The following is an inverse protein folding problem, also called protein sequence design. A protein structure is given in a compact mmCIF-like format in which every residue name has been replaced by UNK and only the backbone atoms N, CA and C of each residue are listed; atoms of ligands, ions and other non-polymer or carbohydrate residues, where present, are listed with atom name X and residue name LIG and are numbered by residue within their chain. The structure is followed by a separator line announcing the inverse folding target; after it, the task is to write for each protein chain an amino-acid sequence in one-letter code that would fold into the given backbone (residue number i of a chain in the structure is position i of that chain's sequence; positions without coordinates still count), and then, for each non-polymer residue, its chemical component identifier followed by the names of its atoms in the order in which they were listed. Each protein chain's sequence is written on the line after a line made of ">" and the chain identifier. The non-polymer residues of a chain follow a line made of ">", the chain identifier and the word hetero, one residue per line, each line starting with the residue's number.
data_IF_174129844065
#
_entry.id   IF_174129844065
#
_cell.length_a   1.000
_cell.length_b   1.000
_cell.length_c   1.000
_cell.angle_alpha   90.00
_cell.angle_beta   90.00
_cell.angle_gamma   90.00
#
_symmetry.space_group_name_H-M   'P 1'
#
loop_
_entity.id
_entity.type
_entity.pdbx_description
1 polymer ?
#
# COMPACT_ATOMS: atom_id res chain seq x y z
N UNK A 1 4.52 15.94 2.43
CA UNK A 1 3.94 14.77 3.08
C UNK A 1 3.63 13.58 2.74
N UNK A 2 2.72 13.15 1.62
CA UNK A 2 2.17 12.00 1.09
C UNK A 2 3.17 11.37 0.93
N UNK A 3 4.63 11.43 0.33
CA UNK A 3 6.12 10.86 0.16
C UNK A 3 6.36 10.46 1.38
N UNK A 4 6.40 11.52 2.49
CA UNK A 4 7.02 11.08 3.69
C UNK A 4 6.22 9.80 4.71
N UNK A 5 5.34 10.05 4.05
CA UNK A 5 4.25 8.46 4.60
C UNK A 5 4.13 7.33 3.98
N UNK A 6 4.27 7.36 2.39
CA UNK A 6 4.73 6.68 1.81
C UNK A 6 5.45 6.11 1.14
N UNK A 7 6.54 6.71 0.91
CA UNK A 7 7.74 6.39 0.27
C UNK A 7 7.59 6.84 -1.38
N UNK A 8 6.36 7.09 -1.55
CA UNK A 8 5.69 7.05 -3.13
C UNK A 8 5.06 8.29 -3.48
N UNK A 9 5.11 8.82 -4.90
CA UNK A 9 4.89 9.93 -5.06
C UNK A 9 3.32 9.50 -5.58
N UNK A 10 2.42 10.73 -4.58
CA UNK A 10 0.76 10.69 -5.37
C UNK A 10 0.82 10.30 -6.51
N UNK A 11 1.42 11.23 -7.22
CA UNK A 11 1.17 11.21 -9.45
C UNK A 11 2.07 10.13 -9.97
N UNK A 12 2.37 9.53 -9.07
CA UNK A 12 2.90 8.12 -9.73
C UNK A 12 4.36 8.21 -10.43
N UNK A 13 4.73 9.59 -10.24
CA UNK A 13 6.35 10.15 -10.90
C UNK A 13 7.70 9.00 -10.31
N UNK A 14 8.90 9.15 -10.93
CA UNK A 14 10.00 8.20 -10.22
C UNK A 14 10.60 9.42 -9.27
N UNK A 15 11.31 8.60 -8.30
CA UNK A 15 12.11 9.78 -7.37
C UNK A 15 12.77 10.68 -8.06
N UNK A 16 13.39 10.34 -9.15
CA UNK A 16 14.42 11.18 -10.00
C UNK A 16 13.40 12.64 -10.53
N UNK A 17 11.88 12.85 -10.75
CA UNK A 17 11.01 13.74 -11.40
C UNK A 17 10.70 14.71 -10.00
N UNK A 18 11.03 14.16 -9.03
CA UNK A 18 10.93 14.87 -7.87
C UNK A 18 12.03 16.09 -7.62
N UNK A 19 13.48 15.42 -8.31
CA UNK A 19 14.34 16.06 -7.85
C UNK A 19 14.50 17.88 -9.05
N UNK A 20 15.02 19.03 -8.77
CA UNK A 20 15.28 19.81 -9.45
C UNK A 20 15.53 19.95 -10.43
N UNK A 21 15.20 20.47 -11.45
CA UNK A 21 16.03 20.40 -12.68
C UNK A 21 17.65 20.91 -12.76
N UNK A 22 18.69 20.46 -12.82
CA UNK A 22 19.94 20.65 -13.04
C UNK A 22 20.85 20.38 -11.84
N UNK A 23 19.65 19.64 -10.63
CA UNK A 23 20.53 18.97 -9.74
C UNK A 23 20.53 17.39 -9.41
N UNK A 24 21.49 17.03 -9.31
CA UNK A 24 21.31 15.31 -8.96
C UNK A 24 20.87 14.79 -7.71
N UNK A 25 20.51 15.52 -6.61
CA UNK A 25 19.87 15.09 -5.37
C UNK A 25 18.97 15.59 -4.69
N UNK A 26 18.27 15.54 -3.55
CA UNK A 26 17.12 16.24 -2.94
C UNK A 26 17.23 15.33 -1.88
N UNK A 27 16.41 16.98 -0.79
CA UNK A 27 17.15 16.19 0.65
C UNK A 27 15.83 17.34 1.06
N UNK A 28 14.99 15.77 1.85
CA UNK A 28 13.16 16.24 2.51
C UNK A 28 13.55 15.49 4.01
N UNK A 29 13.27 16.97 4.56
CA UNK A 29 13.06 16.31 5.89
C UNK A 29 11.50 16.69 6.26
N UNK A 30 11.19 15.65 6.99
CA UNK A 30 9.56 15.96 7.87
C UNK A 30 9.60 15.57 9.21
N UNK A 31 9.07 16.36 10.02
CA UNK A 31 8.95 16.31 11.46
C UNK A 31 7.59 15.89 11.97
N UNK A 32 7.38 15.08 12.77
CA UNK A 32 5.84 14.41 12.75
C UNK A 32 5.86 14.22 14.61
N UNK A 33 4.81 15.25 14.81
CA UNK A 33 4.50 15.52 16.53
C UNK A 33 3.36 14.48 16.64
N UNK A 34 3.82 12.75 17.42
CA UNK A 34 2.30 12.18 17.70
C UNK A 34 2.17 11.63 18.85
N UNK A 35 1.33 12.45 19.70
CA UNK A 35 1.33 12.07 21.38
C UNK A 35 2.14 13.16 21.85
N UNK A 36 3.03 12.48 22.56
CA UNK A 36 4.12 12.92 23.36
C UNK A 36 5.64 12.71 22.80
N UNK A 37 5.77 11.63 21.31
CA UNK A 37 6.88 11.41 20.73
C UNK A 37 6.87 12.07 19.18
N UNK A 38 7.89 12.75 19.39
CA UNK A 38 8.45 13.28 18.02
C UNK A 38 9.34 12.34 17.22
N UNK A 39 9.11 12.15 15.97
CA UNK A 39 9.25 11.33 14.78
C UNK A 39 10.20 12.33 13.78
N UNK A 40 11.32 12.57 13.17
CA UNK A 40 11.86 12.83 11.92
C UNK A 40 12.35 12.30 10.66
N UNK A 41 11.75 12.40 10.10
CA UNK A 41 11.64 11.52 8.49
C UNK A 41 12.59 12.02 7.79
N UNK A 42 13.88 11.26 7.42
CA UNK A 42 14.91 12.01 6.19
C UNK A 42 14.44 11.26 5.28
N UNK A 43 14.87 11.98 3.94
CA UNK A 43 14.72 10.91 2.63
C UNK A 43 15.32 11.95 1.77
N UNK A 44 16.56 11.15 1.27
CA UNK A 44 17.43 11.25 0.28
C UNK A 44 16.88 11.15 -1.56
N UNK A 45 16.51 11.83 -2.07
CA UNK A 45 16.39 11.43 -3.43
C UNK A 45 17.69 11.66 -4.06
N UNK A 46 18.05 10.53 -5.16
CA UNK A 46 19.19 10.95 -6.38
C UNK A 46 18.46 10.32 -7.53
N UNK A 47 19.69 11.08 -8.40
CA UNK A 47 19.29 10.84 -10.00
C UNK A 47 19.36 9.38 -10.63
N UNK A 48 20.76 8.89 -9.78
CA UNK A 48 21.31 7.62 -9.81
C UNK A 48 21.66 6.91 -8.45
N UNK A 49 20.94 5.71 -8.73
CA UNK A 49 21.04 4.95 -7.54
C UNK A 49 19.77 4.87 -6.59
N UNK A 50 19.68 4.42 -5.23
CA UNK A 50 18.44 3.63 -4.62
C UNK A 50 18.36 5.44 -3.48
N UNK A 51 17.10 5.41 -3.52
CA UNK A 51 16.42 6.52 -2.26
C UNK A 51 16.96 5.98 -1.08
N UNK A 52 17.42 6.76 0.40
CA UNK A 52 17.43 6.68 1.36
C UNK A 52 16.64 6.95 1.91
N UNK A 53 16.22 6.67 3.04
CA UNK A 53 15.08 7.01 4.22
C UNK A 53 15.72 6.77 5.49
N UNK A 54 15.73 7.37 6.74
CA UNK A 54 15.80 7.42 8.22
C UNK A 54 14.71 8.11 8.27
N UNK A 55 14.59 7.33 10.27
CA UNK A 55 13.67 7.90 11.22
C UNK A 55 14.68 7.93 12.38
N UNK A 56 14.06 9.10 12.88
CA UNK A 56 15.24 9.85 13.65
C UNK A 56 17.05 9.34 13.43
N UNK A 57 16.97 10.04 12.39
CA UNK A 57 18.88 9.59 12.02
C UNK A 57 19.08 8.16 11.78
N UNK A 58 18.19 7.21 11.97
CA UNK A 58 18.53 5.70 11.82
C UNK A 58 17.69 5.44 10.76
N UNK A 59 18.93 4.76 9.50
CA UNK A 59 18.37 4.62 8.11
C UNK A 59 17.73 3.05 8.23
N UNK A 60 16.34 3.70 7.28
CA UNK A 60 15.30 2.50 7.51
C UNK A 60 15.65 1.43 5.94
N UNK A 61 15.55 0.04 6.11
CA UNK A 61 15.74 -0.95 4.98
C UNK A 61 14.32 -1.04 4.26
N UNK A 62 13.00 -0.82 4.51
CA UNK A 62 12.05 -1.22 4.12
C UNK A 62 11.11 0.14 4.28
N UNK A 63 10.38 0.25 2.78
CA UNK A 63 9.15 1.55 3.42
C UNK A 63 8.25 1.30 4.79
N UNK A 64 7.93 -0.43 4.78
CA UNK A 64 6.91 -0.87 5.63
C UNK A 64 7.30 -0.38 7.18
N UNK A 65 8.80 0.31 7.40
CA UNK A 65 9.10 0.77 8.15
C UNK A 65 8.52 2.25 8.70
N UNK A 66 8.17 3.09 8.11
CA UNK A 66 7.71 4.09 7.65
C UNK A 66 6.11 4.21 8.09
N UNK A 67 5.21 3.11 7.62
CA UNK A 67 3.58 2.88 8.03
C UNK A 67 3.20 2.97 9.72
N UNK A 68 2.54 4.13 9.56
CA UNK A 68 1.88 4.17 11.43
C UNK A 68 2.74 5.36 12.07
N UNK A 69 3.48 5.73 11.57
CA UNK A 69 4.81 6.94 11.92
C UNK A 69 3.70 8.19 11.00
N UNK A 70 3.16 8.09 10.15
CA UNK A 70 2.47 9.53 9.71
C UNK A 70 1.21 9.14 8.90
N UNK A 71 0.15 8.61 9.43
CA UNK A 71 -1.15 7.86 8.82
C UNK A 71 -2.01 9.41 7.97
N UNK A 72 -1.70 9.63 6.66
CA UNK A 72 -2.11 10.18 5.40
C UNK A 72 -3.49 10.02 4.69
N UNK A 73 -4.52 10.78 4.77
CA UNK A 73 -5.61 10.73 4.10
C UNK A 73 -5.17 11.81 2.16
N UNK A 74 -5.24 11.63 1.64
CA UNK A 74 -4.90 12.05 0.40
C UNK A 74 -5.96 12.06 -0.81
N UNK A 75 -6.26 13.41 -0.95
CA UNK A 75 -7.54 13.29 -2.24
C UNK A 75 -6.61 14.11 -3.57
N UNK A 76 -7.06 13.49 -4.82
CA UNK A 76 -6.70 14.29 -5.56
C UNK A 76 -7.56 13.86 -6.77
N UNK A 77 -8.17 14.29 -8.21
CA UNK A 77 -8.68 14.11 -9.13
C UNK A 77 -8.53 13.25 -9.95
N UNK A 78 -7.06 12.03 -9.43
CA UNK A 78 -7.05 11.06 -10.00
C UNK A 78 -7.23 9.92 -8.65
N UNK A 79 -8.12 10.13 -7.60
CA UNK A 79 -8.75 9.35 -7.33
C UNK A 79 -10.01 8.70 -7.28
N UNK A 80 -10.56 9.62 -8.65
CA UNK A 80 -11.71 9.32 -9.48
C UNK A 80 -11.61 8.02 -10.41
N UNK A 81 -10.30 7.70 -10.15
CA UNK A 81 -9.89 6.14 -11.05
C UNK A 81 -10.39 4.94 -10.36
N UNK A 82 -10.73 5.14 -8.90
CA UNK A 82 -11.10 4.27 -8.12
C UNK A 82 -12.51 3.43 -8.82
N UNK A 83 -13.43 4.52 -8.94
CA UNK A 83 -14.49 4.53 -9.67
C UNK A 83 -14.92 4.13 -11.35
N UNK A 84 -13.99 5.22 -12.09
CA UNK A 84 -13.36 4.53 -13.59
C UNK A 84 -12.60 3.01 -13.68
N UNK A 85 -11.81 2.96 -12.93
CA UNK A 85 -10.76 1.93 -13.34
C UNK A 85 -11.69 0.76 -12.83
N UNK A 86 -10.89 -0.52 -13.02
CA UNK A 86 -10.96 -1.91 -12.94
C UNK A 86 -10.85 -2.22 -11.32
N UNK A 87 -10.93 -3.56 -10.97
CA UNK A 87 -11.07 -3.83 -9.35
C UNK A 87 -9.07 -3.50 -8.77
N UNK A 88 -8.58 -3.54 -9.80
CA UNK A 88 -7.42 -3.47 -9.21
C UNK A 88 -6.81 -2.52 -8.59
N UNK A 89 -7.09 -0.97 -8.92
CA UNK A 89 -7.15 -0.02 -8.13
C UNK A 89 -7.85 -0.14 -6.89
N UNK A 90 -9.77 -0.04 -6.96
CA UNK A 90 -10.07 -0.45 -5.85
C UNK A 90 -9.42 -1.20 -4.60
N UNK A 91 -8.83 -2.25 -4.96
CA UNK A 91 -7.70 -3.81 -4.00
C UNK A 91 -6.65 -2.50 -3.60
N UNK A 92 -5.66 -1.66 -4.63
CA UNK A 92 -4.77 -1.31 -3.94
C UNK A 92 -5.40 0.10 -2.82
N UNK A 93 -6.31 0.96 -3.28
CA UNK A 93 -6.43 2.20 -2.15
C UNK A 93 -6.41 1.22 -1.10
N UNK A 94 -7.72 0.03 -0.64
CA UNK A 94 -7.75 -0.95 0.18
C UNK A 94 -6.42 -1.09 1.10
N UNK A 95 -5.88 -1.63 0.42
CA UNK A 95 -4.19 -2.19 0.75
C UNK A 95 -3.58 -1.31 1.26
N UNK A 96 -3.53 0.16 0.79
CA UNK A 96 -2.58 1.19 1.28
C UNK A 96 -3.48 1.93 2.50
N UNK A 97 -4.67 2.00 2.50
CA UNK A 97 -5.20 2.36 3.98
C UNK A 97 -5.32 1.16 4.36
N UNK A 98 -5.38 -0.13 4.39
CA UNK A 98 -5.02 -1.06 5.78
C UNK A 98 -3.52 -1.17 5.77
N UNK A 99 -2.93 -0.83 5.16
CA UNK A 99 -1.04 -0.53 5.57
C UNK A 99 -0.66 -0.11 6.30
N UNK A 100 -1.20 1.62 6.16
CA UNK A 100 -1.31 2.34 7.32
C UNK A 100 -1.26 2.38 8.60
N UNK A 101 -2.80 1.24 8.72
CA UNK A 101 -3.37 1.18 10.11
C UNK A 101 -3.16 -0.03 10.70
N UNK A 102 -2.72 -1.26 9.58
CA UNK A 102 -2.48 -2.52 10.53
C UNK A 102 -0.92 -2.82 10.32
N UNK A 103 -0.19 -3.05 10.75
CA UNK A 103 0.96 -3.68 10.43
C UNK A 103 1.15 -5.12 10.30
N UNK A 104 0.54 -5.92 10.51
CA UNK A 104 0.07 -7.13 10.63
C UNK A 104 -0.88 -7.58 8.89
N UNK A 105 -1.53 -6.62 8.76
CA UNK A 105 -2.08 -6.60 7.32
C UNK A 105 -0.65 -6.49 6.29
N UNK A 106 0.22 -5.48 6.87
CA UNK A 106 1.03 -4.91 5.53
C UNK A 106 2.24 -6.68 5.57
N UNK A 107 2.65 -7.43 7.00
CA UNK A 107 3.24 -8.10 6.53
C UNK A 107 2.54 -9.25 5.68
N UNK A 108 1.39 -9.73 5.88
CA UNK A 108 0.77 -10.67 5.37
C UNK A 108 0.80 -10.12 3.78
N UNK A 109 0.12 -8.96 3.89
CA UNK A 109 0.29 -8.90 1.87
C UNK A 109 1.84 -8.89 1.24
N UNK A 110 2.79 -8.21 2.06
CA UNK A 110 4.13 -8.17 1.50
C UNK A 110 4.48 -9.96 1.14
N UNK A 111 3.96 -10.78 1.90
CA UNK A 111 4.31 -12.43 2.29
C UNK A 111 3.54 -12.75 1.26
N UNK A 112 2.48 -12.29 1.01
CA UNK A 112 1.45 -13.50 -0.15
C UNK A 112 1.89 -12.95 -1.23
N UNK A 113 2.47 -11.52 -1.34
CA UNK A 113 3.00 -11.16 -2.72
C UNK A 113 4.30 -11.73 -2.98
N UNK A 114 5.12 -11.99 -2.31
CA UNK A 114 6.36 -12.35 -2.24
C UNK A 114 5.90 -14.30 -2.63
N UNK A 115 5.36 -14.83 -2.38
CA UNK A 115 4.81 -16.37 -2.66
C UNK A 115 4.26 -16.33 -4.25
N UNK A 116 3.29 -15.43 -4.33
CA UNK A 116 2.55 -15.34 -5.49
C UNK A 116 3.73 -15.44 -6.61
N UNK A 117 4.84 -14.62 -6.93
CA UNK A 117 5.51 -14.14 -7.05
C UNK A 117 6.59 -15.69 -7.73
N UNK A 118 6.78 -15.94 -5.95
CA UNK A 118 7.77 -17.51 -6.60
C UNK A 118 6.98 -18.48 -7.13
N UNK A 119 5.91 -18.42 -6.98
CA UNK A 119 4.45 -19.59 -7.26
C UNK A 119 4.44 -19.11 -8.86
N UNK A 120 4.11 -17.89 -9.22
CA UNK A 120 4.04 -17.70 -10.52
C UNK A 120 5.58 -17.73 -11.63
N UNK A 121 6.82 -17.83 -10.86
CA UNK A 121 7.80 -18.42 -11.51
C UNK A 121 7.90 -19.17 -11.65
N UNK A 122 7.85 -20.50 -10.56
CA UNK A 122 7.77 -22.03 -10.38
C UNK A 122 7.10 -22.83 -11.75
N UNK A 123 5.60 -21.37 -11.71
CA UNK A 123 4.59 -22.18 -12.87
C UNK A 123 5.28 -22.11 -14.35
N UNK A 124 6.00 -21.26 -14.68
CA UNK A 124 7.03 -21.28 -15.55
C UNK A 124 7.90 -22.20 -15.98
N UNK A 125 9.00 -22.31 -15.06
CA UNK A 125 9.88 -23.28 -14.43
C UNK A 125 9.62 -24.98 -14.95
N UNK A 126 8.09 -24.90 -14.78
CA UNK A 126 8.00 -26.58 -14.34
C UNK A 126 7.47 -26.76 -16.01
N UNK A 127 7.18 -25.98 -16.95
CA UNK A 127 7.23 -26.33 -18.49
C UNK A 127 8.68 -26.82 -19.13
N UNK A 128 9.63 -26.98 -17.97
CA UNK A 128 11.16 -27.37 -18.45
C UNK A 128 11.17 -28.69 -17.87
N UNK A 129 10.71 -28.34 -16.54
CA UNK A 129 11.34 -29.33 -15.49
C UNK A 129 9.96 -29.55 -14.97
N UNK A 130 9.52 -30.79 -14.91
CA UNK A 130 7.90 -31.27 -14.72
C UNK A 130 7.83 -31.72 -13.28
N UNK A 131 9.27 -32.31 -12.72
CA UNK A 131 9.41 -32.61 -11.56
C UNK A 131 9.10 -32.26 -10.42
N UNK A 132 9.31 -30.73 -10.88
CA UNK A 132 8.36 -29.37 -9.22
C UNK A 132 7.24 -29.04 -9.30
N UNK A 133 6.54 -29.58 -10.54
CA UNK A 133 5.00 -29.63 -9.59
C UNK A 133 4.45 -29.98 -8.19
N UNK A 134 4.97 -31.28 -8.08
CA UNK A 134 4.84 -31.64 -6.88
C UNK A 134 5.40 -30.65 -5.62
N UNK A 135 5.61 -29.91 -5.98
CA UNK A 135 6.28 -28.70 -4.94
C UNK A 135 5.12 -27.51 -4.61
N UNK A 136 4.03 -27.71 -5.21
CA UNK A 136 3.06 -26.52 -5.36
C UNK A 136 2.27 -26.54 -4.48
N UNK A 137 1.87 -27.49 -3.83
CA UNK A 137 1.27 -27.60 -2.77
C UNK A 137 1.49 -26.68 -1.86
N UNK A 138 2.71 -26.77 -1.40
CA UNK A 138 3.45 -25.89 -0.57
C UNK A 138 3.51 -24.49 -0.86
N UNK A 139 3.15 -23.85 -2.12
CA UNK A 139 3.06 -22.44 -2.05
C UNK A 139 1.94 -22.00 -2.34
N UNK A 140 1.05 -22.91 -2.38
CA UNK A 140 -0.71 -23.25 -1.96
C UNK A 140 -0.99 -22.72 -1.12
N UNK A 141 -0.77 -23.89 0.17
CA UNK A 141 -1.00 -23.73 1.54
C UNK A 141 -0.54 -22.26 2.07
N UNK A 142 0.97 -21.60 1.47
CA UNK A 142 1.02 -20.46 1.87
C UNK A 142 -0.09 -19.24 1.42
N UNK A 143 -0.47 -19.34 0.29
CA UNK A 143 -0.92 -18.40 -0.57
C UNK A 143 -2.34 -18.36 0.12
N UNK A 144 -3.00 -19.90 0.44
CA UNK A 144 -4.50 -19.71 1.64
C UNK A 144 -4.23 -19.04 2.96
N UNK A 145 -3.37 -19.18 3.75
CA UNK A 145 -2.86 -18.91 4.91
C UNK A 145 -2.88 -17.00 4.62
N UNK A 146 -2.02 -16.63 3.80
CA UNK A 146 -1.95 -15.38 4.07
C UNK A 146 -3.01 -14.63 3.29
N UNK A 147 -3.08 -15.27 2.04
CA UNK A 147 -4.70 -14.97 1.16
C UNK A 147 -6.32 -14.39 2.34
N UNK A 148 -6.33 -15.95 2.87
CA UNK A 148 -7.42 -15.50 4.30
C UNK A 148 -7.60 -15.04 5.05
N UNK A 149 -6.37 -14.57 5.86
CA UNK A 149 -6.06 -13.30 6.37
C UNK A 149 -6.63 -11.63 6.00
N UNK A 150 -6.36 -11.58 4.51
CA UNK A 150 -5.55 -10.50 3.99
C UNK A 150 -7.55 -10.41 3.46
N UNK A 151 -8.33 -11.11 3.31
CA UNK A 151 -9.68 -11.13 2.61
C UNK A 151 -10.52 -11.12 3.52
N UNK A 152 -10.05 -11.40 4.68
CA UNK A 152 -10.83 -10.98 6.16
C UNK A 152 -10.55 -9.28 6.68
N UNK A 153 -9.80 -9.09 6.54
CA UNK A 153 -9.27 -8.20 7.01
C UNK A 153 -10.08 -6.55 6.20
N UNK A 154 -10.23 -6.90 4.27
CA UNK A 154 -10.59 -6.34 3.78
C UNK A 154 -12.11 -6.29 4.21
N UNK A 155 -12.56 -7.62 4.18
CA UNK A 155 -14.10 -7.55 4.75
C UNK A 155 -14.31 -6.71 5.71
N UNK A 156 -13.96 -6.66 6.93
CA UNK A 156 -14.04 -6.23 7.68
C UNK A 156 -13.68 -4.37 7.64
N UNK A 157 -13.05 -3.98 7.12
CA UNK A 157 -13.09 -2.53 6.83
C UNK A 157 -13.53 -2.04 5.98
N UNK A 158 -14.40 -3.21 5.12
CA UNK A 158 -15.51 -2.46 4.17
C UNK A 158 -16.49 -1.96 4.79
N UNK A 159 -16.70 -3.36 5.70
CA UNK A 159 -18.13 -3.19 6.48
C UNK A 159 -17.93 -2.37 7.73
N UNK A 160 -16.62 -1.79 8.14
CA UNK A 160 -17.04 -0.69 9.07
C UNK A 160 -16.78 0.77 7.86
N UNK A 161 -16.33 1.16 6.77
CA UNK A 161 -16.21 1.86 6.31
C UNK A 161 -17.94 2.31 5.47
N UNK A 162 -18.42 1.44 5.50
CA UNK A 162 -20.07 1.39 4.89
C UNK A 162 -20.58 2.25 6.33
N UNK A 163 -20.27 1.75 7.56
CA UNK A 163 -21.12 2.35 8.71
C UNK A 163 -21.04 4.11 8.61
N UNK A 164 -19.71 4.59 8.17
CA UNK A 164 -19.19 5.79 8.33
C UNK A 164 -19.53 6.99 6.97
N UNK A 165 -19.47 6.05 5.53
CA UNK A 165 -19.72 6.70 4.43
C UNK A 165 -21.48 6.40 4.20
N UNK A 166 -21.98 6.33 4.58
CA UNK A 166 -23.71 6.41 4.22
C UNK A 166 -24.14 7.51 5.15
N UNK A 167 -23.73 7.66 6.07
CA UNK A 167 -24.11 9.08 6.77
C UNK A 167 -23.18 10.20 6.25
N UNK A 168 -22.21 10.24 5.53
CA UNK A 168 -21.25 11.39 5.01
C UNK A 168 -22.01 11.44 3.45
N UNK A 169 -22.09 10.66 2.67
CA UNK A 169 -22.50 10.56 1.58
C UNK A 169 -23.68 10.73 1.46
N UNK A 170 -24.85 10.79 2.56
CA UNK A 170 -26.17 11.00 2.87
C UNK A 170 -26.44 12.81 2.93
N UNK A 171 -25.35 13.12 3.62
CA UNK A 171 -24.78 14.45 3.81
C UNK A 171 -24.90 15.54 2.39
N UNK A 172 -23.97 14.73 1.95
CA UNK A 172 -23.71 15.47 0.52
C UNK A 172 -24.53 15.19 -0.30
N UNK A 173 -25.48 14.79 -0.60
CA UNK A 173 -25.91 14.43 -1.46
C UNK A 173 -27.58 14.95 -1.20
N UNK A 174 -27.75 15.42 0.21
CA UNK A 174 -28.98 15.66 0.51
C UNK A 174 -29.88 14.48 0.71
N UNK A 175 -29.53 13.53 0.86
CA UNK A 175 -30.31 12.35 1.12
C UNK A 175 -30.84 11.58 -0.02
N UNK A 176 -31.09 12.30 -1.28
CA UNK A 176 -31.11 11.63 -2.40
C UNK A 176 -30.61 10.51 -2.77
N UNK A 177 -29.31 10.22 -2.48
CA UNK A 177 -28.52 9.18 -2.91
C UNK A 177 -28.07 8.39 -1.79
N UNK A 178 -27.78 6.88 -2.07
CA UNK A 178 -27.77 5.73 -1.50
C UNK A 178 -26.42 4.96 -1.19
N UNK A 179 -25.10 5.02 -0.39
CA UNK A 179 -24.01 4.82 -1.67
C UNK A 179 -23.85 3.40 -0.25
N UNK A 180 -23.45 2.02 -1.04
CA UNK A 180 -23.31 1.21 -0.55
C UNK A 180 -21.90 0.16 -0.66
N UNK A 181 -21.05 -0.18 -0.05
CA UNK A 181 -19.88 -0.68 -1.05
C UNK A 181 -19.79 -2.14 -0.26
N UNK A 182 -19.97 -2.99 -1.44
CA UNK A 182 -19.73 -4.02 -1.61
C UNK A 182 -18.30 -4.85 -1.82
N UNK A 183 -17.38 -5.59 -0.97
CA UNK A 183 -16.35 -6.49 -0.77
C UNK A 183 -16.77 -8.39 -1.48
N UNK A 184 -16.50 -8.17 -2.83
CA UNK A 184 -16.36 -9.86 -3.38
C UNK A 184 -14.92 -9.91 -3.81
N UNK A 185 -14.63 -11.00 -2.93
CA UNK A 185 -13.29 -11.74 -2.96
C UNK A 185 -13.49 -12.37 -4.69
N UNK A 186 -12.14 -12.63 -5.06
CA UNK A 186 -12.45 -13.35 -6.27
C UNK A 186 -11.93 -14.85 -5.87
#
# INVERSE_FOLDING_TARGET
>A
AYLSGTTKSHKGSRDKEMIRFGEKESHIRTVVQKKEKEYQIDMHLRKSGSKGVAVNKIPIKKASELFGILNIVFFSPEDLNIIKNGPAERRRFIDLELCQLDKLYLSDLSSFNKVLNQRNKLLKDISFRPDLVDTLPVWDMQLLEYGTRIIRKRKEFVEELNEIISEIHSKISGGREHLVLKYEPN
#
